data_IF_820269020889
#
_entry.id   IF_820269020889
#
_cell.length_a   1.000
_cell.length_b   1.000
_cell.length_c   1.000
_cell.angle_alpha   90.00
_cell.angle_beta   90.00
_cell.angle_gamma   90.00
#
_symmetry.space_group_name_H-M   'P 1'
#
loop_
_entity.id
_entity.type
_entity.pdbx_description
1 polymer ?
#
# COMPACT_ATOMS: atom_id res chain seq x y z
N UNK A 1 14.00 31.06 -11.73
CA UNK A 1 14.34 30.00 -10.17
C UNK A 1 13.67 28.73 -11.03
N UNK A 2 14.39 27.72 -11.45
CA UNK A 2 13.98 26.64 -12.12
C UNK A 2 12.76 25.90 -10.61
N UNK A 3 11.76 26.00 -10.87
CA UNK A 3 10.83 25.34 -9.64
C UNK A 3 11.42 23.87 -9.28
N UNK A 4 11.75 23.16 -8.29
CA UNK A 4 11.97 21.87 -8.21
C UNK A 4 10.85 21.04 -8.07
N UNK A 5 10.86 20.02 -9.05
CA UNK A 5 10.42 19.10 -9.43
C UNK A 5 9.32 18.71 -7.80
N UNK A 6 7.80 18.64 -8.03
CA UNK A 6 7.19 17.89 -6.94
C UNK A 6 7.61 16.65 -7.09
N UNK A 7 8.32 16.12 -5.67
CA UNK A 7 8.13 15.22 -5.31
C UNK A 7 6.93 14.22 -4.49
N UNK A 8 6.53 13.41 -5.16
CA UNK A 8 5.38 12.64 -5.02
C UNK A 8 5.49 11.00 -4.36
N UNK A 9 5.55 10.32 -3.02
CA UNK A 9 5.74 9.25 -2.90
C UNK A 9 4.40 8.20 -2.71
N UNK A 10 3.90 7.35 -3.19
CA UNK A 10 3.29 6.45 -3.35
C UNK A 10 3.16 5.22 -2.54
N UNK A 11 2.87 4.86 -1.71
CA UNK A 11 2.34 3.62 -0.87
C UNK A 11 1.30 2.79 -0.99
N UNK A 12 1.61 1.39 -1.05
CA UNK A 12 0.57 0.92 -1.60
C UNK A 12 0.22 -0.11 -1.16
N UNK A 13 -1.40 -1.20 -0.86
CA UNK A 13 -2.22 -1.45 0.06
C UNK A 13 -1.22 -3.27 0.58
N UNK A 14 -2.19 -3.77 1.19
CA UNK A 14 -1.41 -5.23 1.43
C UNK A 14 -2.17 -5.98 0.52
N UNK A 15 -1.58 -6.76 0.01
CA UNK A 15 -1.30 -8.13 -0.90
C UNK A 15 -1.16 -7.51 -2.19
N UNK A 16 -0.84 -6.01 -2.36
CA UNK A 16 -0.41 -5.61 -3.60
C UNK A 16 0.78 -4.91 -3.64
N UNK A 17 1.41 -4.20 -4.41
CA UNK A 17 2.86 -4.28 -4.91
C UNK A 17 2.86 -2.47 -5.53
N UNK A 18 3.70 -2.08 -5.77
CA UNK A 18 3.82 -0.70 -6.34
C UNK A 18 3.02 -0.67 -7.83
N UNK A 19 3.27 -1.39 -8.77
CA UNK A 19 2.32 -1.20 -9.83
C UNK A 19 1.05 -1.37 -9.77
N UNK A 20 0.43 -1.54 -9.03
CA UNK A 20 -1.19 -0.67 -8.65
C UNK A 20 -0.99 0.85 -9.46
N UNK A 21 -0.24 1.46 -9.24
CA UNK A 21 -0.19 3.12 -9.63
C UNK A 21 0.83 2.84 -11.04
N UNK A 22 0.67 1.74 -11.75
CA UNK A 22 1.25 2.15 -12.78
C UNK A 22 -0.06 2.55 -13.87
N UNK A 23 -1.09 2.39 -13.54
CA UNK A 23 -2.57 3.54 -14.57
C UNK A 23 -2.26 4.63 -14.39
N UNK A 24 -2.06 5.11 -12.68
CA UNK A 24 -2.18 6.20 -12.17
C UNK A 24 -0.93 7.08 -12.73
N UNK A 25 0.25 6.67 -12.58
CA UNK A 25 1.34 7.87 -12.50
C UNK A 25 1.65 8.42 -14.21
N UNK A 26 1.42 7.39 -15.13
CA UNK A 26 1.22 8.56 -16.38
C UNK A 26 -0.05 9.47 -16.38
N UNK A 27 -0.47 9.69 -15.45
CA UNK A 27 -1.73 10.71 -15.43
C UNK A 27 -1.90 11.77 -14.35
N UNK A 28 -0.36 11.93 -13.50
CA UNK A 28 -0.33 12.84 -13.14
C UNK A 28 0.62 14.14 -13.50
N UNK A 29 0.91 15.09 -13.61
CA UNK A 29 1.78 15.84 -13.73
C UNK A 29 3.23 15.25 -14.31
N UNK A 30 3.83 15.70 -15.97
CA UNK A 30 4.73 14.97 -16.15
C UNK A 30 6.47 15.66 -15.71
N UNK A 31 5.99 16.84 -15.05
CA UNK A 31 7.29 17.63 -14.12
C UNK A 31 6.74 17.03 -12.69
N UNK A 32 6.34 15.95 -12.01
CA UNK A 32 6.27 15.53 -10.77
C UNK A 32 7.30 14.33 -10.98
N UNK A 33 8.14 14.33 -9.79
CA UNK A 33 9.51 12.89 -9.56
C UNK A 33 8.44 12.39 -8.58
N UNK A 34 8.14 11.23 -9.28
CA UNK A 34 6.58 10.25 -8.71
C UNK A 34 7.56 8.76 -8.65
N UNK A 35 7.19 7.99 -7.42
CA UNK A 35 7.80 7.38 -6.77
C UNK A 35 7.39 6.11 -6.05
N UNK A 36 6.86 4.96 -6.66
CA UNK A 36 6.21 4.30 -6.30
C UNK A 36 6.67 3.60 -5.28
N UNK A 37 6.57 3.22 -3.62
CA UNK A 37 7.30 2.36 -2.75
C UNK A 37 6.67 0.81 -3.01
N UNK A 38 7.70 -0.45 -2.78
CA UNK A 38 7.11 -1.71 -2.09
C UNK A 38 7.03 -1.93 -0.73
N UNK A 39 6.57 -1.87 -0.31
CA UNK A 39 6.48 -2.30 1.21
C UNK A 39 7.15 -3.66 1.51
N UNK A 40 7.62 -3.52 2.63
CA UNK A 40 8.45 -4.82 3.21
C UNK A 40 7.80 -6.50 2.49
N UNK A 41 8.28 -7.14 1.89
CA UNK A 41 7.72 -8.33 1.62
C UNK A 41 6.46 -8.04 0.41
N UNK A 42 6.67 -7.27 -0.03
CA UNK A 42 5.90 -6.87 -1.39
C UNK A 42 6.43 -6.58 -2.69
N UNK A 43 5.95 -7.24 -3.72
CA UNK A 43 6.79 -6.83 -5.12
C UNK A 43 7.76 -7.26 -4.66
N UNK A 44 9.28 -6.15 -5.41
CA UNK A 44 10.42 -6.43 -5.07
C UNK A 44 11.34 -6.48 -4.22
N UNK A 45 10.50 -5.85 -2.59
CA UNK A 45 10.86 -5.39 -1.45
C UNK A 45 11.54 -6.82 -0.72
N UNK A 46 12.89 -6.60 0.03
CA UNK A 46 13.03 -8.20 0.49
C UNK A 46 12.17 -8.00 2.15
N UNK A 47 12.11 -8.91 2.41
CA UNK A 47 11.37 -8.99 4.00
C UNK A 47 12.06 -9.68 5.20
N UNK A 48 11.79 -9.44 6.13
CA UNK A 48 12.56 -9.84 7.39
C UNK A 48 11.68 -9.58 8.41
N UNK A 49 11.23 -10.68 9.27
CA UNK A 49 10.51 -10.96 9.99
C UNK A 49 11.15 -9.88 11.39
N UNK A 50 10.20 -9.40 12.55
CA UNK A 50 9.07 -8.80 12.57
C UNK A 50 8.65 -7.82 11.38
N UNK A 51 7.42 -7.97 10.69
CA UNK A 51 6.40 -6.57 9.86
C UNK A 51 6.13 -5.33 11.18
N UNK A 52 7.18 -4.18 11.45
CA UNK A 52 7.05 -2.87 12.23
C UNK A 52 6.75 -1.92 11.24
N UNK A 53 5.35 -1.16 11.86
CA UNK A 53 5.21 -0.29 10.73
C UNK A 53 5.87 1.35 11.23
N UNK A 54 6.16 1.46 12.30
CA UNK A 54 7.18 2.20 12.76
C UNK A 54 8.53 2.11 11.82
N UNK A 55 9.18 0.88 11.81
CA UNK A 55 10.83 0.68 11.28
C UNK A 55 10.46 1.21 9.40
N UNK A 56 9.20 0.44 9.04
CA UNK A 56 8.93 0.69 7.58
C UNK A 56 8.79 1.82 7.45
N UNK A 57 8.08 3.05 8.29
CA UNK A 57 8.10 4.48 8.45
C UNK A 57 9.63 5.41 8.30
N UNK A 58 10.51 4.57 8.88
CA UNK A 58 11.42 5.18 9.08
C UNK A 58 12.65 4.68 7.56
N UNK A 59 12.68 3.73 7.59
CA UNK A 59 12.99 3.19 6.10
C UNK A 59 12.55 3.82 5.02
N UNK A 60 11.05 4.60 4.95
CA UNK A 60 10.71 5.34 3.50
C UNK A 60 11.33 6.84 4.06
N UNK A 61 11.07 7.06 5.19
CA UNK A 61 12.05 8.52 5.37
C UNK A 61 13.37 8.52 5.06
N UNK A 62 14.00 7.62 4.81
CA UNK A 62 15.66 7.35 4.60
C UNK A 62 15.58 7.73 3.39
N UNK A 63 14.46 7.71 2.53
CA UNK A 63 14.45 7.89 0.84
C UNK A 63 13.85 9.18 0.53
N UNK A 64 13.42 9.91 1.46
CA UNK A 64 13.31 11.41 1.27
C UNK A 64 13.93 12.30 1.74
N UNK A 65 14.74 13.07 0.61
CA UNK A 65 16.33 13.96 0.95
C UNK A 65 15.22 15.11 0.95
N UNK A 66 14.34 15.38 0.46
CA UNK A 66 13.22 16.82 0.54
C UNK A 66 11.65 17.14 1.08
N UNK A 67 11.20 17.45 1.23
CA UNK A 67 9.50 17.61 1.49
C UNK A 67 9.09 17.20 0.67
N UNK A 68 8.09 15.58 0.82
CA UNK A 68 7.52 15.83 -0.44
C UNK A 68 5.85 15.27 -0.25
N UNK A 69 4.95 15.08 -1.19
CA UNK A 69 3.92 14.98 -1.17
C UNK A 69 3.42 13.08 -0.68
N UNK A 70 3.01 12.37 0.01
CA UNK A 70 2.26 10.96 0.22
C UNK A 70 1.25 10.47 0.15
N UNK A 71 0.94 9.90 -1.11
CA UNK A 71 -0.12 9.14 -1.45
C UNK A 71 0.40 7.34 -0.47
N UNK A 72 -1.14 7.65 0.60
CA UNK A 72 -0.74 5.73 1.02
C UNK A 72 -2.76 5.21 0.64
N UNK A 73 -2.06 4.28 -0.02
CA UNK A 73 -3.45 3.35 0.06
C UNK A 73 -3.69 2.39 1.42
N UNK A 74 -4.97 2.05 1.75
CA UNK A 74 -4.93 1.01 2.81
C UNK A 74 -3.66 0.97 4.08
N UNK A 75 -3.13 -0.14 4.10
CA UNK A 75 -2.41 -0.16 4.71
C UNK A 75 -0.77 0.44 4.41
N UNK A 76 -1.00 1.20 3.08
CA UNK A 76 0.17 2.16 3.01
C UNK A 76 -0.47 3.38 3.85
N UNK A 77 -1.56 3.66 3.68
CA UNK A 77 -1.83 4.71 4.27
C UNK A 77 -1.64 4.30 5.74
N UNK A 78 -1.93 3.57 6.33
CA UNK A 78 -1.39 3.42 7.79
C UNK A 78 0.31 3.86 8.44
N UNK A 79 1.00 3.08 7.27
CA UNK A 79 2.08 3.59 6.83
C UNK A 79 2.53 5.05 7.05
N UNK A 80 1.94 5.90 5.85
CA UNK A 80 2.26 7.14 5.54
C UNK A 80 1.84 7.97 7.06
N UNK A 81 0.47 7.25 7.74
CA UNK A 81 0.65 8.37 9.06
C UNK A 81 1.09 8.29 9.95
N UNK A 82 2.05 7.01 10.14
CA UNK A 82 3.46 6.59 10.85
C UNK A 82 4.34 7.46 10.49
N UNK A 83 4.94 7.58 9.23
CA UNK A 83 5.74 8.49 8.60
C UNK A 83 5.47 9.95 8.81
N UNK A 84 4.03 10.16 8.55
CA UNK A 84 3.72 11.87 8.80
C UNK A 84 3.77 12.12 10.28
N UNK A 85 3.61 11.38 11.18
CA UNK A 85 3.55 11.50 12.83
C UNK A 85 5.36 11.49 13.49
N UNK A 86 5.92 10.30 12.85
CA UNK A 86 7.61 10.60 13.49
C UNK A 86 8.47 11.35 12.52
N UNK A 87 8.22 11.66 11.20
CA UNK A 87 8.82 12.39 10.41
C UNK A 87 8.36 13.75 9.63
N UNK A 88 7.42 14.66 10.56
CA UNK A 88 6.65 15.53 9.96
C UNK A 88 7.58 16.46 8.98
N UNK A 89 8.79 16.77 9.07
CA UNK A 89 9.80 18.29 8.87
C UNK A 89 9.58 17.12 6.92
N UNK A 90 9.54 15.73 6.98
CA UNK A 90 9.63 15.29 5.63
C UNK A 90 8.27 15.12 4.83
N UNK A 91 7.41 15.64 5.30
CA UNK A 91 6.07 15.80 4.57
C UNK A 91 5.41 17.31 4.29
N UNK A 92 5.35 17.24 3.38
CA UNK A 92 4.78 18.19 2.52
C UNK A 92 2.96 18.27 2.41
N UNK A 93 2.84 17.26 2.21
CA UNK A 93 0.91 16.80 2.37
C UNK A 93 0.93 15.31 2.29
N UNK A 94 -0.33 14.87 2.99
CA UNK A 94 -0.74 13.41 2.95
C UNK A 94 -2.09 13.56 2.38
N UNK A 95 -1.91 12.41 1.40
CA UNK A 95 -3.09 11.98 0.73
C UNK A 95 -2.94 10.63 1.18
N UNK A 96 -4.96 10.26 1.77
CA UNK A 96 -5.05 8.94 2.42
C UNK A 96 -6.43 7.89 1.36
N UNK A 97 -6.23 7.25 1.02
CA UNK A 97 -7.22 6.55 -0.06
C UNK A 97 -7.53 5.64 1.00
N UNK A 98 -8.77 5.06 0.90
CA UNK A 98 -9.26 3.90 1.65
C UNK A 98 -8.60 3.52 2.13
N UNK A 99 -7.86 4.34 3.33
CA UNK A 99 -6.62 3.85 4.32
C UNK A 99 -7.77 3.93 6.30
N UNK A 100 -6.96 3.54 6.93
CA UNK A 100 -7.44 3.28 8.51
C UNK A 100 -6.65 3.65 9.41
N UNK A 101 -6.57 4.38 10.37
CA UNK A 101 -5.81 4.12 11.26
C UNK A 101 -5.78 2.69 12.32
N UNK A 102 -7.23 1.64 12.43
CA UNK A 102 -7.20 0.58 12.96
C UNK A 102 -7.89 -0.11 11.91
N UNK A 103 -7.49 -1.23 12.20
CA UNK A 103 -8.11 -2.18 10.51
C UNK A 103 -8.69 -2.93 11.97
N UNK A 104 -8.98 -3.71 12.77
CA UNK A 104 -9.27 -5.05 13.60
C UNK A 104 -10.18 -3.93 14.73
N UNK A 105 -11.71 -5.43 14.54
CA UNK A 105 -12.48 -5.12 15.70
C UNK A 105 -11.73 -5.12 16.80
N UNK A 106 -12.28 -4.76 18.20
CA UNK A 106 -12.09 -4.85 19.28
C UNK A 106 -13.65 -3.84 19.83
N UNK A 107 -13.62 -4.32 21.33
CA UNK A 107 -15.14 -3.84 22.67
C UNK A 107 -15.50 -2.43 22.10
N UNK A 108 -14.09 -1.62 21.98
CA UNK A 108 -14.41 -0.20 21.84
C UNK A 108 -14.08 0.54 20.50
N UNK A 109 -13.97 -0.89 19.29
CA UNK A 109 -14.16 -0.02 17.94
C UNK A 109 -14.87 -1.80 17.19
N UNK A 110 -16.02 -1.94 16.86
CA UNK A 110 -16.94 -2.84 16.74
C UNK A 110 -17.19 -2.88 15.65
N UNK A 111 -16.96 -1.58 14.33
CA UNK A 111 -17.10 -1.60 13.26
C UNK A 111 -15.54 -2.17 12.46
N UNK A 112 -14.53 -2.35 13.12
CA UNK A 112 -13.49 -3.17 12.67
C UNK A 112 -13.78 -4.25 11.79
N UNK A 113 -12.62 -4.99 11.12
CA UNK A 113 -12.98 -6.31 10.68
C UNK A 113 -12.49 -7.23 11.94
N UNK A 114 -13.64 -8.30 12.05
CA UNK A 114 -13.44 -9.13 12.98
C UNK A 114 -11.48 -10.05 12.44
N UNK A 115 -11.00 -10.37 13.41
CA UNK A 115 -9.82 -11.35 13.31
C UNK A 115 -10.15 -12.64 12.58
N UNK A 116 -10.85 -13.45 12.85
CA UNK A 116 -11.35 -14.66 12.20
C UNK A 116 -11.27 -14.27 10.60
N UNK A 117 -11.90 -13.08 10.07
CA UNK A 117 -12.17 -12.70 8.88
C UNK A 117 -10.80 -12.42 7.99
N UNK A 118 -9.82 -11.92 9.05
CA UNK A 118 -8.46 -11.63 8.31
C UNK A 118 -7.67 -12.92 7.96
N UNK A 119 -7.58 -14.10 9.17
CA UNK A 119 -7.39 -15.17 9.15
C UNK A 119 -7.90 -16.11 7.66
N UNK A 120 -8.76 -16.22 7.88
CA UNK A 120 -9.39 -16.92 6.80
C UNK A 120 -9.08 -15.94 5.14
N UNK A 121 -8.96 -14.37 4.76
CA UNK A 121 -8.30 -13.69 3.70
C UNK A 121 -7.16 -14.56 4.28
N UNK A 122 -5.84 -14.83 4.43
CA UNK A 122 -4.38 -14.30 4.37
C UNK A 122 -4.29 -15.96 3.66
N UNK A 123 -5.17 -16.98 4.31
CA UNK A 123 -5.26 -18.09 3.95
C UNK A 123 -5.70 -18.51 2.61
N UNK A 124 -6.39 -17.47 2.12
CA UNK A 124 -6.91 -17.75 0.99
C UNK A 124 -6.12 -17.10 -0.45
N UNK A 125 -5.78 -16.08 0.00
CA UNK A 125 -3.91 -15.62 -0.83
C UNK A 125 -3.19 -16.56 -0.80
N UNK A 126 -2.56 -16.88 0.53
CA UNK A 126 -1.24 -18.10 0.69
C UNK A 126 -1.72 -19.21 -0.55
N UNK A 127 -3.38 -19.41 -0.51
CA UNK A 127 -3.59 -20.97 -1.51
C UNK A 127 -3.72 -20.47 -3.17
N UNK A 128 -3.77 -19.42 -3.22
CA UNK A 128 -4.01 -18.89 -4.62
C UNK A 128 -4.24 -17.89 -4.59
N UNK A 129 -2.66 -16.95 -4.74
CA UNK A 129 -2.56 -15.56 -4.66
C UNK A 129 -2.98 -14.62 -6.31
N UNK A 130 -2.93 -15.48 -7.35
CA UNK A 130 -3.37 -14.88 -8.66
C UNK A 130 -4.87 -14.92 -8.38
N UNK A 131 -5.53 -15.77 -8.15
CA UNK A 131 -7.12 -15.77 -8.29
C UNK A 131 -7.43 -14.61 -7.24
N UNK A 132 -6.82 -15.06 -6.05
CA UNK A 132 -7.71 -13.94 -5.15
C UNK A 132 -7.38 -12.39 -4.77
N UNK A 133 -6.28 -12.16 -5.26
CA UNK A 133 -5.64 -10.90 -5.94
C UNK A 133 -6.87 -10.07 -7.13
N UNK A 134 -7.00 -11.23 -7.74
CA UNK A 134 -7.84 -10.18 -9.15
C UNK A 134 -9.25 -10.48 -8.66
N UNK A 135 -9.94 -11.36 -7.50
CA UNK A 135 -11.21 -11.07 -6.91
C UNK A 135 -10.98 -9.48 -6.36
N UNK A 136 -9.92 -9.68 -5.47
CA UNK A 136 -9.66 -8.82 -4.64
C UNK A 136 -9.78 -6.90 -5.38
N UNK A 137 -9.37 -7.25 -6.21
CA UNK A 137 -9.45 -5.71 -7.12
C UNK A 137 -10.36 -5.87 -7.89
N UNK A 138 -11.15 -6.70 -8.70
CA UNK A 138 -12.50 -6.50 -9.00
C UNK A 138 -13.60 -6.19 -7.86
N UNK A 139 -13.17 -6.24 -6.52
CA UNK A 139 -14.45 -5.84 -5.53
C UNK A 139 -13.84 -4.27 -5.71
N UNK A 140 -12.43 -4.12 -5.36
CA UNK A 140 -12.29 -3.01 -4.87
C UNK A 140 -12.79 -1.47 -6.42
N UNK A 141 -12.70 -2.23 -7.32
CA UNK A 141 -13.21 -1.59 -8.33
C UNK A 141 -14.81 -1.58 -9.28
N UNK A 142 -15.73 -2.10 -8.52
CA UNK A 142 -17.00 -2.48 -8.48
C UNK A 142 -17.73 -1.90 -9.05
N UNK A 143 -17.74 -0.31 -9.28
CA UNK A 143 -18.70 0.35 -9.92
C UNK A 143 -17.43 1.46 -10.76
N UNK A 144 -16.19 0.65 -10.67
CA UNK A 144 -15.50 1.95 -12.21
C UNK A 144 -15.47 1.87 -13.48
N UNK A 145 -16.01 2.61 -14.12
CA UNK A 145 -15.17 2.51 -15.44
C UNK A 145 -14.22 1.19 -15.85
N UNK A 146 -14.29 0.91 -17.14
CA UNK A 146 -12.97 0.09 -17.46
C UNK A 146 -12.40 -0.96 -16.57
N UNK A 147 -13.00 -0.95 -15.53
CA UNK A 147 -12.64 -2.09 -14.00
C UNK A 147 -11.70 -3.18 -14.89
N UNK A 148 -12.27 -3.90 -15.97
CA UNK A 148 -11.34 -5.10 -16.75
C UNK A 148 -10.33 -4.69 -17.34
N UNK A 149 -9.91 -3.90 -17.36
CA UNK A 149 -8.71 -3.23 -18.44
C UNK A 149 -7.85 -3.07 -17.55
N UNK A 150 -8.37 -1.94 -16.38
CA UNK A 150 -7.62 -1.50 -15.32
C UNK A 150 -6.81 -3.14 -14.77
N UNK A 151 -7.67 -3.76 -14.35
CA UNK A 151 -6.85 -5.07 -13.80
C UNK A 151 -6.23 -5.66 -14.96
N UNK A 152 -6.61 -5.92 -15.94
CA UNK A 152 -5.96 -6.43 -16.88
C UNK A 152 -4.19 -5.89 -17.48
N UNK A 153 -3.99 -4.82 -16.87
CA UNK A 153 -2.90 -4.06 -17.03
C UNK A 153 -2.04 -4.59 -16.38
N UNK A 154 -2.62 -4.49 -14.79
CA UNK A 154 -1.89 -4.43 -13.57
C UNK A 154 -1.33 -5.60 -12.84
N UNK A 155 -2.42 -6.35 -12.79
CA UNK A 155 -2.71 -7.75 -12.74
C UNK A 155 -1.21 -8.55 -13.11
N UNK A 156 -1.25 -9.14 -14.20
CA UNK A 156 0.47 -9.41 -14.16
C UNK A 156 1.70 -8.53 -13.46
N UNK A 157 1.84 -7.50 -13.33
CA UNK A 157 2.89 -7.45 -12.45
C UNK A 157 2.58 -7.28 -11.03
N UNK A 158 1.55 -7.48 -10.72
CA UNK A 158 1.10 -8.03 -9.51
C UNK A 158 1.24 -9.09 -9.26
N UNK A 159 1.05 -10.22 -9.94
CA UNK A 159 1.29 -11.68 -9.28
C UNK A 159 2.36 -12.17 -9.95
N UNK A 160 2.99 -11.41 -10.36
CA UNK A 160 4.78 -11.97 -10.98
C UNK A 160 5.42 -13.03 -9.85
N UNK A 161 5.70 -12.18 -8.38
CA UNK A 161 6.29 -12.63 -7.79
C UNK A 161 5.16 -13.84 -6.75
N UNK A 162 4.12 -13.95 -7.16
CA UNK A 162 3.18 -14.75 -6.03
C UNK A 162 2.67 -14.22 -5.30
N UNK A 163 2.09 -14.94 -4.11
CA UNK A 163 1.96 -14.44 -2.64
C UNK A 163 3.03 -13.68 -2.05
N UNK A 164 2.81 -12.22 -1.63
CA UNK A 164 3.94 -11.68 -0.66
C UNK A 164 4.58 -12.69 0.19
N UNK A 165 5.18 -12.62 0.89
CA UNK A 165 5.62 -13.35 1.97
C UNK A 165 5.18 -12.42 3.29
N UNK A 166 5.27 -11.71 3.54
CA UNK A 166 5.20 -10.78 4.29
C UNK A 166 3.55 -10.43 4.68
N UNK A 167 2.42 -11.28 4.18
CA UNK A 167 1.26 -11.47 4.17
C UNK A 167 0.58 -11.56 5.27
N UNK A 168 0.91 -12.39 6.16
CA UNK A 168 0.71 -12.64 7.60
C UNK A 168 1.03 -11.90 9.03
N UNK A 169 2.69 -11.71 8.75
CA UNK A 169 3.08 -10.57 9.59
C UNK A 169 2.53 -9.07 9.51
N UNK A 170 1.96 -8.88 8.20
CA UNK A 170 1.40 -7.41 7.52
C UNK A 170 0.40 -6.88 8.57
N UNK A 171 -0.34 -7.84 8.11
CA UNK A 171 -1.94 -8.14 9.26
C UNK A 171 -1.79 -8.54 10.86
N UNK A 172 -0.75 -8.72 11.30
CA UNK A 172 -0.24 -8.94 12.62
C UNK A 172 0.20 -7.65 13.16
N UNK A 173 0.86 -6.80 12.58
CA UNK A 173 1.09 -5.25 13.09
C UNK A 173 -0.11 -4.15 12.64
N UNK A 174 -1.17 -4.64 12.16
CA UNK A 174 -2.47 -3.95 12.13
C UNK A 174 -3.16 -4.70 13.29
N UNK A 175 -2.75 -5.03 14.30
CA UNK A 175 -3.81 -5.74 15.69
C UNK A 175 -3.86 -4.91 16.82
#
# INVERSE_FOLDING_TARGET
MPHSAKKVYLIHGWAANRHVFDDLIPRLPADWDVRALDLPGHGDAPFTEPFDIAAVAEAFAGQIDTPAHILGWSLGGLVALYLTALYPDKIQSLCLTASFARLTADMDYPEGLAQPALGKMVGAFQQDYAKHIKQFLQLQLLHTPNAAEIIGNILPDLSRHGAPPALQAALDAVN
#
